data_IF_564092544249
#
_entry.id   IF_564092544249
#
_cell.length_a   1.000
_cell.length_b   1.000
_cell.length_c   1.000
_cell.angle_alpha   90.00
_cell.angle_beta   90.00
_cell.angle_gamma   90.00
#
_symmetry.space_group_name_H-M   'P 1'
#
loop_
_entity.id
_entity.type
_entity.pdbx_description
1 polymer ?
#
# COMPACT_ATOMS: atom_id res chain seq x y z
N UNK A 1 26.54 -41.49 6.45
CA UNK A 1 27.05 -39.95 7.36
C UNK A 1 27.40 -38.98 5.76
N UNK A 2 27.86 -39.12 4.72
CA UNK A 2 28.37 -38.27 3.69
C UNK A 2 27.00 -37.70 3.33
N UNK A 3 25.94 -38.33 3.00
CA UNK A 3 24.60 -38.05 2.66
C UNK A 3 24.09 -36.91 3.77
N UNK A 4 23.80 -37.22 4.71
CA UNK A 4 23.65 -36.28 5.69
C UNK A 4 24.00 -35.15 6.03
N UNK A 5 25.57 -34.76 5.42
CA UNK A 5 26.47 -33.97 5.58
C UNK A 5 25.94 -32.69 4.37
N UNK A 6 25.56 -33.69 3.13
CA UNK A 6 25.11 -32.79 1.68
C UNK A 6 23.93 -32.22 2.25
N UNK A 7 23.04 -32.93 2.83
CA UNK A 7 21.65 -32.24 3.06
C UNK A 7 21.27 -30.96 4.08
N UNK A 8 22.74 -31.54 4.99
CA UNK A 8 22.74 -30.53 6.24
C UNK A 8 22.89 -28.46 5.65
N UNK A 9 23.80 -28.90 4.56
CA UNK A 9 24.90 -27.88 3.94
C UNK A 9 23.67 -27.33 3.29
N UNK A 10 22.98 -28.13 2.63
CA UNK A 10 22.02 -27.86 1.54
C UNK A 10 20.84 -26.55 1.89
N UNK A 11 20.19 -27.75 2.92
CA UNK A 11 19.43 -26.81 3.89
C UNK A 11 19.81 -25.48 4.44
N UNK A 12 21.01 -25.42 5.31
CA UNK A 12 21.33 -24.72 5.70
C UNK A 12 21.70 -23.20 4.91
N UNK A 13 21.83 -23.32 3.49
CA UNK A 13 21.99 -22.38 2.63
C UNK A 13 20.84 -22.13 1.46
N UNK A 14 20.14 -23.01 1.47
CA UNK A 14 19.01 -22.75 1.02
C UNK A 14 17.61 -22.12 1.87
N UNK A 15 17.61 -22.43 3.10
CA UNK A 15 16.18 -21.87 3.60
C UNK A 15 16.04 -20.32 4.02
N UNK A 16 17.58 -19.58 4.59
CA UNK A 16 17.18 -18.43 4.33
C UNK A 16 17.05 -17.46 2.90
N UNK A 17 17.49 -17.98 1.63
CA UNK A 17 17.00 -17.86 0.69
C UNK A 17 15.86 -17.82 0.17
N UNK A 18 15.32 -19.02 0.33
CA UNK A 18 14.04 -19.48 0.27
C UNK A 18 12.80 -18.59 1.10
N UNK A 19 13.37 -17.88 2.67
CA UNK A 19 12.58 -16.62 2.98
C UNK A 19 12.92 -15.11 2.51
N UNK A 20 14.04 -14.71 1.69
CA UNK A 20 14.03 -13.55 1.52
C UNK A 20 12.99 -13.55 0.16
N UNK A 21 13.15 -14.94 -0.83
CA UNK A 21 12.24 -14.55 -1.89
C UNK A 21 10.46 -14.56 -1.19
N UNK A 22 10.21 -15.56 -0.62
CA UNK A 22 9.00 -15.46 -0.01
C UNK A 22 8.12 -13.88 0.48
N UNK A 23 9.31 -13.47 1.03
CA UNK A 23 8.97 -11.85 1.68
C UNK A 23 9.32 -10.62 0.94
N UNK A 24 9.82 -11.15 -0.17
CA UNK A 24 10.02 -10.32 -1.53
C UNK A 24 8.91 -10.57 -2.27
N UNK A 25 8.35 -11.72 -2.49
CA UNK A 25 6.66 -11.85 -3.35
C UNK A 25 6.22 -11.06 -2.41
N UNK A 26 5.84 -11.52 -1.13
CA UNK A 26 4.77 -10.52 -0.56
C UNK A 26 4.77 -9.66 -0.28
N UNK A 27 5.76 -8.43 -0.33
CA UNK A 27 5.87 -7.00 -0.36
C UNK A 27 5.68 -6.91 -1.70
N UNK A 28 5.89 -7.33 -3.23
CA UNK A 28 5.48 -7.06 -4.20
C UNK A 28 3.72 -7.35 -4.71
N UNK A 29 3.17 -8.66 -3.99
CA UNK A 29 1.81 -8.46 -3.78
C UNK A 29 1.22 -7.31 -3.35
N UNK A 30 1.23 -7.51 -1.99
CA UNK A 30 1.06 -5.89 -1.62
C UNK A 30 0.80 -5.06 -1.70
N UNK A 31 1.96 -4.65 -2.83
CA UNK A 31 2.51 -3.10 -3.23
C UNK A 31 1.61 -3.00 -4.60
N UNK A 32 1.51 -4.27 -5.36
CA UNK A 32 0.32 -4.33 -6.53
C UNK A 32 -0.99 -4.25 -6.28
N UNK A 33 -1.12 -5.17 -4.99
CA UNK A 33 -2.46 -4.97 -4.81
C UNK A 33 -3.31 -3.36 -4.18
N UNK A 34 -2.32 -2.89 -3.41
CA UNK A 34 -2.63 -1.27 -3.06
C UNK A 34 -2.91 -0.22 -3.97
N UNK A 35 -1.87 -0.64 -5.27
CA UNK A 35 -1.82 0.42 -6.34
C UNK A 35 -3.09 -0.07 -7.58
N UNK A 36 -3.42 -1.21 -7.18
CA UNK A 36 -4.58 -1.70 -8.21
C UNK A 36 -5.72 -0.92 -7.38
N UNK A 37 -5.64 -1.08 -6.28
CA UNK A 37 -6.63 -0.68 -5.32
C UNK A 37 -7.44 1.16 -6.00
N UNK A 38 -6.06 1.78 -5.93
CA UNK A 38 -5.99 2.67 -6.02
C UNK A 38 -6.20 3.78 -7.65
N UNK A 39 -5.76 2.94 -8.58
CA UNK A 39 -6.25 2.64 -9.48
C UNK A 39 -7.62 2.49 -10.06
N UNK A 40 -7.97 1.50 -9.32
CA UNK A 40 -10.02 1.45 -9.45
C UNK A 40 -10.58 2.45 -8.87
N UNK A 41 -9.87 3.01 -7.39
CA UNK A 41 -10.71 3.95 -6.85
C UNK A 41 -10.92 5.33 -8.24
N UNK A 42 -9.61 5.76 -8.53
CA UNK A 42 -9.75 6.96 -9.57
C UNK A 42 -10.28 6.38 -10.58
N UNK A 43 -10.42 5.14 -11.45
CA UNK A 43 -11.12 4.99 -12.71
C UNK A 43 -12.63 5.17 -12.11
N UNK A 44 -13.23 4.35 -11.01
CA UNK A 44 -14.55 4.21 -10.85
C UNK A 44 -14.59 6.06 -10.78
N UNK A 45 -14.25 6.73 -10.18
CA UNK A 45 -14.44 8.16 -9.85
C UNK A 45 -14.62 8.97 -10.99
N UNK A 46 -13.73 8.71 -12.17
CA UNK A 46 -13.65 9.41 -13.47
C UNK A 46 -14.62 8.65 -14.05
N UNK A 47 -15.44 7.58 -14.14
CA UNK A 47 -16.33 6.80 -14.99
C UNK A 47 -17.91 7.21 -14.19
N UNK A 48 -17.99 7.02 -13.01
CA UNK A 48 -19.15 7.28 -12.32
C UNK A 48 -19.32 8.80 -12.26
N UNK A 49 -18.22 9.65 -12.46
CA UNK A 49 -18.86 11.07 -11.94
C UNK A 49 -18.89 11.67 -10.54
N UNK A 50 -18.49 10.85 -9.63
CA UNK A 50 -19.08 10.83 -7.83
C UNK A 50 -18.04 10.64 -7.43
N UNK A 51 -17.44 10.91 -5.89
CA UNK A 51 -16.22 10.70 -5.00
C UNK A 51 -16.29 9.46 -4.91
N UNK A 52 -15.25 8.69 -4.95
CA UNK A 52 -14.80 7.23 -4.61
C UNK A 52 -13.66 7.14 -3.73
N UNK A 53 -13.81 6.76 -2.32
CA UNK A 53 -12.63 6.34 -1.45
C UNK A 53 -12.32 5.11 -1.34
N UNK A 54 -11.19 5.04 -0.88
CA UNK A 54 -10.39 4.44 -0.07
C UNK A 54 -10.29 4.67 1.16
N UNK A 55 -10.66 3.89 2.15
CA UNK A 55 -10.14 3.83 3.42
C UNK A 55 -9.81 2.41 4.30
N UNK A 56 -9.48 2.29 5.00
CA UNK A 56 -8.68 1.00 5.95
C UNK A 56 -9.67 0.86 6.76
N UNK A 57 -9.86 -0.85 6.74
CA UNK A 57 -11.14 -1.46 7.34
C UNK A 57 -10.78 -2.52 7.75
N UNK A 58 -10.91 -3.37 9.01
CA UNK A 58 -10.08 -4.31 9.81
C UNK A 58 -10.82 -5.45 8.65
N UNK A 59 -9.68 -6.46 7.71
CA UNK A 59 -9.96 -7.32 7.13
C UNK A 59 -10.75 -7.44 5.80
N UNK A 60 -10.59 -5.92 5.77
CA UNK A 60 -11.42 -5.45 3.78
C UNK A 60 -12.70 -5.49 4.60
N UNK A 61 -13.35 -5.42 5.45
CA UNK A 61 -14.85 -5.18 5.49
C UNK A 61 -15.15 -4.16 6.37
N UNK A 62 -16.29 -4.02 7.46
CA UNK A 62 -17.41 -2.85 8.19
C UNK A 62 -16.70 -1.36 8.00
N UNK A 63 -16.65 -0.57 8.97
CA UNK A 63 -16.96 0.07 8.70
C UNK A 63 -15.43 1.14 8.33
N UNK A 64 -15.57 2.62 7.80
CA UNK A 64 -13.69 2.77 7.74
C UNK A 64 -13.18 3.06 9.13
N UNK A 65 -11.91 2.85 9.54
CA UNK A 65 -11.43 2.95 10.73
C UNK A 65 -10.29 4.39 10.46
N UNK A 66 -10.96 5.17 11.19
CA UNK A 66 -9.90 6.73 11.37
C UNK A 66 -8.88 6.18 11.96
N UNK A 67 -7.77 7.21 11.18
CA UNK A 67 -6.46 6.85 11.70
C UNK A 67 -5.76 5.30 11.69
N UNK A 68 -6.67 4.87 11.21
CA UNK A 68 -6.08 2.71 10.81
C UNK A 68 -5.42 2.87 9.60
N UNK A 69 -4.91 1.56 9.77
CA UNK A 69 -3.42 1.24 9.11
C UNK A 69 -3.83 0.24 7.57
N UNK A 70 -3.39 1.07 6.90
CA UNK A 70 -4.00 -0.03 5.48
C UNK A 70 -3.35 -1.65 5.31
N UNK A 71 -2.46 -1.63 6.60
CA UNK A 71 -1.59 -3.39 6.99
C UNK A 71 -3.45 -3.74 7.17
N UNK A 72 -4.34 -3.43 7.91
CA UNK A 72 -4.84 -4.40 8.60
C UNK A 72 -6.47 -4.44 7.31
N UNK A 73 -6.16 -3.95 5.98
CA UNK A 73 -6.76 -4.41 5.07
C UNK A 73 -7.95 -2.74 4.59
N UNK A 74 -8.15 -2.88 2.96
CA UNK A 74 -9.09 -1.66 3.03
C UNK A 74 -10.19 -1.76 2.27
N UNK A 75 -11.08 -1.15 1.91
CA UNK A 75 -12.09 -0.98 1.00
C UNK A 75 -12.13 0.31 0.04
N UNK A 76 -12.54 -0.14 -0.80
CA UNK A 76 -13.09 1.18 -2.29
C UNK A 76 -14.37 1.07 -2.37
N UNK A 77 -14.92 2.25 -2.05
CA UNK A 77 -16.39 2.47 -2.64
C UNK A 77 -16.86 4.10 -3.10
N UNK A 78 -18.04 3.67 -3.75
CA UNK A 78 -18.39 5.07 -3.99
C UNK A 78 -19.12 5.58 -2.89
N UNK A 79 -18.78 6.73 -2.39
CA UNK A 79 -19.04 7.88 -1.70
C UNK A 79 -19.77 8.86 -1.97
N UNK A 80 -21.18 8.73 -1.90
CA UNK A 80 -21.96 9.38 -2.75
C UNK A 80 -22.41 10.96 -2.39
N UNK A 81 -22.19 11.05 -0.54
CA UNK A 81 -21.95 12.63 0.27
C UNK A 81 -20.58 12.70 0.52
N UNK A 82 -19.73 12.06 0.28
CA UNK A 82 -18.21 12.53 0.61
C UNK A 82 -17.92 12.88 1.56
N UNK A 83 -18.36 11.80 2.63
CA UNK A 83 -17.88 11.97 3.95
C UNK A 83 -16.88 11.15 4.44
N UNK A 84 -16.47 10.37 3.94
CA UNK A 84 -15.32 9.23 4.27
C UNK A 84 -15.82 8.13 4.91
N UNK A 85 -16.93 7.85 5.11
CA UNK A 85 -17.53 7.12 5.50
C UNK A 85 -18.44 5.74 5.26
N UNK A 86 -18.66 4.38 5.17
CA UNK A 86 -19.43 3.52 4.50
C UNK A 86 -20.66 3.60 4.69
N UNK A 87 -21.84 4.16 4.14
CA UNK A 87 -23.07 4.04 4.54
C UNK A 87 -24.21 3.49 3.76
N UNK A 88 -25.47 3.42 3.96
CA UNK A 88 -26.36 1.97 3.39
C UNK A 88 -26.27 2.33 1.99
N UNK A 89 -26.36 3.80 1.97
CA UNK A 89 -26.26 4.46 0.30
C UNK A 89 -25.31 4.03 -0.84
N UNK A 90 -23.93 3.70 -0.14
CA UNK A 90 -22.74 3.56 -0.64
C UNK A 90 -22.41 2.48 -1.24
N UNK A 91 -21.85 1.99 -2.60
CA UNK A 91 -21.72 1.28 -3.40
C UNK A 91 -20.35 0.47 -2.97
N UNK A 92 -20.08 -0.54 -2.78
CA UNK A 92 -18.76 -1.43 -2.44
C UNK A 92 -18.08 -1.83 -3.88
N UNK A 93 -17.12 -1.20 -3.99
CA UNK A 93 -16.18 -1.47 -5.42
C UNK A 93 -15.36 -2.60 -5.07
N UNK A 94 -14.77 -2.39 -3.97
CA UNK A 94 -13.38 -3.12 -4.05
C UNK A 94 -13.07 -3.57 -2.23
N UNK A 95 -12.77 -4.65 -1.91
CA UNK A 95 -12.00 -5.03 -0.60
C UNK A 95 -10.87 -5.86 -0.94
N UNK A 96 -9.98 -5.52 0.26
CA UNK A 96 -8.56 -6.44 -0.07
C UNK A 96 -8.66 -6.27 1.83
N UNK A 97 -8.33 -8.01 2.67
CA UNK A 97 -8.24 -7.97 3.87
C UNK A 97 -6.85 -7.68 4.17
N UNK A 98 -6.61 -8.08 5.36
CA UNK A 98 -5.37 -7.79 5.97
C UNK A 98 -3.85 -8.31 5.24
N UNK A 99 -3.12 -7.13 5.28
CA UNK A 99 -1.85 -8.16 4.62
C UNK A 99 -0.88 -8.80 5.38
N UNK A 100 -0.40 -9.81 4.51
CA UNK A 100 0.28 -10.53 4.81
C UNK A 100 1.54 -10.29 5.93
N UNK A 101 1.78 -11.73 6.84
CA UNK A 101 3.17 -11.34 7.54
C UNK A 101 3.38 -10.16 8.23
N UNK A 102 4.30 -9.45 8.46
CA UNK A 102 4.51 -8.27 9.29
C UNK A 102 5.09 -6.94 8.24
N UNK A 103 4.01 -6.93 7.33
CA UNK A 103 3.66 -5.70 6.26
C UNK A 103 3.13 -4.85 7.44
N UNK A 104 3.99 -3.60 6.86
CA UNK A 104 2.80 -2.70 7.89
C UNK A 104 3.34 -1.22 6.87
N UNK A 105 2.57 -0.09 7.55
CA UNK A 105 1.93 0.85 6.34
C UNK A 105 2.38 2.43 7.49
N UNK A 106 3.36 3.15 6.72
CA UNK A 106 3.35 4.46 7.01
C UNK A 106 2.14 5.15 5.57
N UNK A 107 1.75 6.56 6.33
CA UNK A 107 1.22 7.46 5.82
C UNK A 107 1.44 8.88 6.33
N UNK A 108 1.23 10.04 4.98
CA UNK A 108 1.51 11.44 5.60
C UNK A 108 0.27 12.42 5.94
N UNK A 109 -0.18 11.76 6.25
CA UNK A 109 -2.01 11.88 6.64
C UNK A 109 -2.55 11.22 7.28
N UNK A 110 -3.23 12.12 8.33
CA UNK A 110 -4.41 11.25 8.98
C UNK A 110 -5.72 12.00 8.93
N UNK A 111 -6.62 11.87 8.34
CA UNK A 111 -7.11 10.29 8.38
C UNK A 111 -6.64 9.90 6.89
N UNK A 112 -6.42 8.12 6.73
CA UNK A 112 -5.97 7.57 5.60
C UNK A 112 -6.85 7.35 4.70
N UNK A 113 -7.88 8.15 4.68
CA UNK A 113 -9.06 8.17 3.60
C UNK A 113 -8.43 8.73 2.54
N UNK A 114 -8.06 8.32 0.95
CA UNK A 114 -7.86 8.79 0.36
C UNK A 114 -9.06 8.68 -0.73
N UNK A 115 -9.67 9.89 -1.06
CA UNK A 115 -10.87 10.31 -1.30
C UNK A 115 -10.43 10.72 -3.13
N UNK A 116 -10.93 10.23 -3.80
CA UNK A 116 -11.11 10.67 -5.49
C UNK A 116 -12.51 11.19 -6.15
N UNK A 117 -11.89 12.54 -6.26
CA UNK A 117 -13.05 13.47 -6.56
C UNK A 117 -14.01 12.84 -8.20
N UNK A 118 -14.76 13.30 -8.62
CA UNK A 118 -15.19 13.31 -9.94
C UNK A 118 -14.58 13.49 -11.00
N UNK A 119 -13.34 14.24 -10.76
CA UNK A 119 -12.49 14.87 -11.89
C UNK A 119 -11.17 13.87 -11.63
N UNK A 120 -11.08 12.65 -10.96
CA UNK A 120 -10.01 11.76 -11.00
C UNK A 120 -8.76 12.66 -10.32
N UNK A 121 -9.19 13.60 -9.14
CA UNK A 121 -8.22 14.51 -8.28
C UNK A 121 -8.23 13.75 -6.75
N UNK A 122 -7.66 14.22 -6.08
CA UNK A 122 -7.55 13.96 -4.63
C UNK A 122 -8.35 15.15 -3.93
N UNK A 123 -9.23 14.55 -2.64
CA UNK A 123 -10.01 15.46 -2.30
C UNK A 123 -9.39 16.21 -1.17
N UNK A 124 -8.29 16.82 -1.72
CA UNK A 124 -7.73 17.18 -0.26
C UNK A 124 -7.44 18.62 -0.28
N UNK A 125 -7.60 19.04 0.55
CA UNK A 125 -7.51 20.73 0.69
C UNK A 125 -6.01 21.37 -0.07
N UNK A 126 -6.20 22.97 -0.67
CA UNK A 126 -5.62 23.68 -0.95
C UNK A 126 -4.40 24.06 -0.59
N UNK A 127 -3.02 24.49 -0.71
CA UNK A 127 -2.66 23.79 -1.97
C UNK A 127 -2.54 22.08 -1.66
N UNK A 128 -2.65 21.30 -3.11
CA UNK A 128 -3.23 20.08 -2.84
C UNK A 128 -1.26 19.39 -2.83
N UNK A 129 -1.33 18.88 -1.89
CA UNK A 129 0.29 18.23 -1.20
C UNK A 129 -0.24 16.69 -2.08
N UNK A 130 1.32 16.29 -2.27
CA UNK A 130 1.07 14.85 -2.80
C UNK A 130 0.94 13.91 -1.25
N UNK A 131 0.55 12.78 -1.47
CA UNK A 131 0.11 11.88 0.00
C UNK A 131 1.23 10.77 -0.50
N UNK A 132 1.68 10.02 0.45
CA UNK A 132 2.92 9.52 0.17
C UNK A 132 2.25 8.03 1.20
N UNK A 133 2.30 6.59 0.77
CA UNK A 133 2.62 5.48 1.48
C UNK A 133 3.51 4.94 1.25
N UNK A 134 4.40 4.33 2.48
CA UNK A 134 5.26 3.43 2.88
C UNK A 134 5.06 2.28 3.21
N UNK A 135 5.29 1.22 2.22
CA UNK A 135 5.67 -0.17 2.60
C UNK A 135 6.36 -0.69 3.23
N UNK A 136 6.25 -1.53 4.65
CA UNK A 136 7.67 -2.04 5.25
C UNK A 136 7.85 -2.80 5.70
N UNK A 137 8.70 -3.67 6.09
CA UNK A 137 8.37 -5.33 6.37
C UNK A 137 9.31 -4.86 7.62
N UNK A 138 10.18 -6.45 8.57
CA UNK A 138 10.92 -6.24 9.19
C UNK A 138 12.52 -5.84 8.29
N UNK A 139 12.78 -6.09 7.02
CA UNK A 139 13.76 -5.88 6.80
C UNK A 139 14.23 -4.47 6.29
N UNK A 140 13.07 -3.25 6.79
CA UNK A 140 13.45 -1.96 6.47
C UNK A 140 13.66 -1.77 5.19
N UNK A 141 14.83 -0.79 4.85
CA UNK A 141 15.22 -0.42 3.66
C UNK A 141 16.01 -1.23 2.97
N UNK A 142 16.54 -2.13 3.51
CA UNK A 142 17.47 -3.40 3.18
C UNK A 142 17.59 -3.45 1.29
N UNK A 143 18.77 -3.47 1.02
CA UNK A 143 18.89 -3.79 -0.44
C UNK A 143 18.65 -5.39 -0.86
N UNK A 144 17.48 -5.43 -1.86
CA UNK A 144 17.71 -6.68 -2.15
C UNK A 144 17.70 -7.14 -3.38
N UNK A 145 19.09 -6.62 -3.77
CA UNK A 145 19.53 -6.50 -5.48
C UNK A 145 19.46 -5.73 -6.18
N UNK A 146 20.24 -5.17 -6.58
CA UNK A 146 20.72 -4.11 -7.91
C UNK A 146 20.03 -2.62 -7.67
N UNK A 147 20.08 -1.96 -6.09
CA UNK A 147 19.42 -0.95 -4.99
C UNK A 147 18.67 -0.92 -5.36
N UNK A 148 17.93 -1.73 -5.34
CA UNK A 148 16.21 -2.41 -4.72
C UNK A 148 16.06 -2.26 -3.72
N UNK A 149 15.53 -1.22 -2.86
CA UNK A 149 14.94 -1.64 -1.16
C UNK A 149 14.10 -2.73 -1.15
N UNK A 150 14.08 -2.92 0.08
CA UNK A 150 13.01 -4.41 0.64
C UNK A 150 11.72 -3.51 0.45
N UNK A 151 11.32 -2.20 1.23
CA UNK A 151 10.56 -1.19 0.86
C UNK A 151 9.88 -0.68 0.01
N UNK A 152 8.92 -0.29 0.28
CA UNK A 152 8.08 0.17 -1.16
C UNK A 152 7.83 1.92 -0.70
N UNK A 153 7.98 2.77 -1.53
CA UNK A 153 6.94 4.20 -1.63
C UNK A 153 6.12 4.24 -2.72
N UNK A 154 5.18 4.52 -2.78
CA UNK A 154 3.79 5.06 -3.18
C UNK A 154 3.95 6.55 -2.93
N UNK A 155 4.28 7.03 -4.48
CA UNK A 155 3.52 8.72 -4.19
C UNK A 155 2.28 8.61 -5.32
N UNK A 156 1.28 9.66 -4.35
CA UNK A 156 0.13 10.07 -5.50
C UNK A 156 0.10 11.68 -5.57
N UNK A 157 0.44 11.68 -6.61
CA UNK A 157 -0.14 13.42 -6.65
C UNK A 157 -1.44 13.80 -6.31
N UNK A 158 -1.51 15.40 -6.01
CA UNK A 158 -3.14 15.77 -5.69
C UNK A 158 -4.04 15.71 -7.03
N UNK A 159 -3.29 15.14 -8.16
CA UNK A 159 -3.96 15.29 -9.42
C UNK A 159 -4.53 13.76 -9.44
N UNK A 160 -4.10 12.80 -8.52
CA UNK A 160 -4.55 11.64 -8.75
C UNK A 160 -3.82 10.47 -9.35
N UNK A 161 -1.93 10.92 -9.48
CA UNK A 161 -1.28 10.02 -10.70
C UNK A 161 -0.89 9.55 -9.24
N UNK A 162 -0.24 8.17 -9.34
CA UNK A 162 -0.09 7.03 -8.64
C UNK A 162 1.80 6.54 -9.31
N UNK A 163 2.52 6.90 -8.39
CA UNK A 163 4.17 6.09 -8.35
C UNK A 163 4.66 5.58 -7.63
N UNK A 164 5.04 4.64 -8.01
CA UNK A 164 5.84 3.48 -7.37
C UNK A 164 7.25 3.39 -7.53
N UNK A 165 8.02 4.06 -6.17
CA UNK A 165 9.47 4.00 -6.03
C UNK A 165 9.95 3.02 -5.62
N UNK A 166 11.14 2.19 -5.80
CA UNK A 166 11.91 1.16 -5.54
C UNK A 166 13.07 1.45 -5.55
N UNK A 167 13.91 2.47 -5.78
CA UNK A 167 15.16 2.40 -5.50
C UNK A 167 15.60 2.84 -3.84
N UNK A 168 16.64 2.09 -3.89
CA UNK A 168 16.64 2.57 -2.06
C UNK A 168 16.86 4.11 -1.70
N UNK A 169 17.71 4.79 -2.45
CA UNK A 169 18.35 5.75 -2.55
C UNK A 169 17.21 6.80 -2.05
N UNK A 170 16.42 6.35 -3.77
CA UNK A 170 15.18 7.25 -3.64
C UNK A 170 14.02 7.69 -1.69
N UNK A 171 13.95 6.13 -1.88
CA UNK A 171 13.16 5.85 -0.82
C UNK A 171 14.02 6.63 0.79
N UNK A 172 15.31 6.69 0.77
CA UNK A 172 15.65 7.20 1.93
C UNK A 172 16.60 8.35 1.69
N UNK A 173 15.99 9.46 0.28
CA UNK A 173 16.22 10.34 0.17
C UNK A 173 15.06 11.36 1.13
N UNK A 174 15.46 12.43 0.84
CA UNK A 174 14.58 13.87 1.45
C UNK A 174 13.29 14.27 0.66
N UNK A 175 13.33 13.16 0.18
CA UNK A 175 12.10 13.44 -1.22
C UNK A 175 11.13 12.61 -0.53
N UNK A 176 11.63 11.60 0.42
CA UNK A 176 10.39 11.04 1.06
C UNK A 176 10.01 11.06 1.99
N UNK A 177 9.16 11.78 2.23
CA UNK A 177 8.71 12.74 3.74
C UNK A 177 8.32 11.60 4.56
N UNK A 178 8.01 10.65 4.53
CA UNK A 178 7.82 9.23 5.42
C UNK A 178 9.32 9.11 5.91
N UNK A 179 10.94 9.14 5.30
CA UNK A 179 12.08 9.06 5.61
C UNK A 179 12.51 7.59 5.22
N UNK A 180 11.78 6.79 4.94
CA UNK A 180 12.04 5.42 4.37
C UNK A 180 11.14 4.05 5.60
N UNK A 181 11.89 3.29 5.85
CA UNK A 181 11.47 2.35 6.36
C UNK A 181 12.14 2.12 7.94
#
# INVERSE_FOLDING_TARGET
>A
MVVLGVVAIALGIGAPLFATLAANNRMSSATNDLVSSLIAARSEALKRQVTVTLCPTPDGAGACVAGGSLGSGWTVFVDRNADGAISADDVVVQQHGALEGDLRDGVTATPVDLMFTAAGTLAIDAPRPDFHIQLCDQRGDADTGADIAAGRWIQISGLGRQQLVRARLDIQSDRNPLGGC
#
